data_IF_943769654912
#
_entry.id   IF_943769654912
#
_cell.length_a   1.000
_cell.length_b   1.000
_cell.length_c   1.000
_cell.angle_alpha   90.00
_cell.angle_beta   90.00
_cell.angle_gamma   90.00
#
_symmetry.space_group_name_H-M   'P 1'
#
loop_
_entity.id
_entity.type
_entity.pdbx_description
1 polymer ?
#
# COMPACT_ATOMS: atom_id res chain seq x y z
N UNK A 1 -22.60 6.79 -3.82
CA UNK A 1 -21.15 6.64 -4.12
C UNK A 1 -20.41 5.47 -3.76
N UNK A 2 -20.18 4.61 -4.10
CA UNK A 2 -19.29 3.77 -3.22
C UNK A 2 -17.91 4.01 -3.12
N UNK A 3 -16.88 4.23 -2.37
CA UNK A 3 -15.65 4.48 -2.52
C UNK A 3 -14.67 3.21 -2.61
N UNK A 4 -14.96 2.50 -3.91
CA UNK A 4 -14.70 1.41 -4.25
C UNK A 4 -12.70 1.41 -3.95
N UNK A 5 -12.39 2.43 -4.68
CA UNK A 5 -10.60 2.57 -4.37
C UNK A 5 -10.16 2.19 -3.66
N UNK A 6 -8.89 1.61 -3.55
CA UNK A 6 -7.66 0.73 -2.65
C UNK A 6 -7.41 2.37 -1.93
N UNK A 7 -6.88 3.50 -2.63
CA UNK A 7 -6.97 4.40 -1.66
C UNK A 7 -7.91 4.87 -0.72
N UNK A 8 -9.50 4.94 -0.69
CA UNK A 8 -10.03 5.13 0.04
C UNK A 8 -10.20 4.15 0.89
N UNK A 9 -10.27 3.13 0.37
CA UNK A 9 -10.11 1.91 1.56
C UNK A 9 -8.73 1.97 2.85
N UNK A 10 -7.24 2.48 2.21
CA UNK A 10 -6.40 2.56 3.42
C UNK A 10 -6.53 4.07 3.86
N UNK A 11 -7.43 5.34 3.23
CA UNK A 11 -7.47 6.42 3.82
C UNK A 11 -8.97 6.17 4.92
N UNK A 12 -9.46 5.12 4.86
CA UNK A 12 -10.41 4.86 6.26
C UNK A 12 -9.91 3.94 7.35
N UNK A 13 -8.82 3.56 6.82
CA UNK A 13 -7.85 2.43 7.98
C UNK A 13 -6.85 3.22 8.45
N UNK A 14 -6.17 4.30 8.04
CA UNK A 14 -5.15 5.04 8.60
C UNK A 14 -5.88 6.29 8.66
N UNK A 15 -5.38 6.82 9.94
CA UNK A 15 -5.98 8.08 9.99
C UNK A 15 -4.74 9.43 9.43
N UNK A 16 -4.03 9.19 8.92
CA UNK A 16 -2.79 10.01 8.49
C UNK A 16 -3.14 9.46 6.84
N UNK A 17 -2.82 10.57 5.75
CA UNK A 17 -2.59 10.41 4.57
C UNK A 17 -1.30 9.82 3.74
N UNK A 18 -0.46 10.11 4.88
CA UNK A 18 1.16 9.42 4.45
C UNK A 18 1.38 8.14 5.73
N UNK A 19 2.40 7.38 5.51
CA UNK A 19 2.57 6.59 6.46
C UNK A 19 4.78 6.29 6.44
N UNK A 20 4.63 6.48 7.89
CA UNK A 20 6.32 6.49 7.50
C UNK A 20 6.80 4.83 7.45
N UNK A 21 7.83 4.74 6.78
CA UNK A 21 8.97 3.41 6.83
C UNK A 21 8.43 2.29 7.76
N UNK A 22 8.70 2.78 8.80
CA UNK A 22 8.68 1.56 10.22
C UNK A 22 7.07 1.31 10.07
N UNK A 23 6.17 2.35 10.09
CA UNK A 23 4.42 1.56 9.66
C UNK A 23 4.38 0.70 8.50
N UNK A 24 4.64 0.72 7.37
CA UNK A 24 4.49 0.53 5.77
C UNK A 24 5.11 -0.90 6.29
N UNK A 25 6.45 -1.51 7.02
CA UNK A 25 7.12 -2.10 7.50
C UNK A 25 6.43 -2.81 8.53
N UNK A 26 5.90 -1.98 9.05
CA UNK A 26 5.03 -3.75 10.21
C UNK A 26 3.65 -4.39 9.82
N UNK A 27 2.95 -3.51 8.83
CA UNK A 27 1.72 -3.40 8.41
C UNK A 27 1.89 -4.32 7.49
N UNK A 28 2.73 -3.98 6.50
CA UNK A 28 2.67 -5.00 5.00
C UNK A 28 3.66 -6.21 4.69
N UNK A 29 5.24 -5.74 5.84
CA UNK A 29 5.85 -6.53 5.03
C UNK A 29 6.72 -7.56 6.43
N UNK A 30 6.34 -7.61 7.27
CA UNK A 30 6.54 -7.89 8.30
C UNK A 30 7.67 -8.93 8.60
N UNK A 31 7.99 -9.36 6.96
CA UNK A 31 8.96 -10.48 7.37
C UNK A 31 10.57 -9.52 6.47
N UNK A 32 10.48 -8.27 6.44
CA UNK A 32 11.30 -7.51 6.29
C UNK A 32 11.61 -6.65 7.80
N UNK A 33 13.08 -7.12 8.57
CA UNK A 33 12.97 -6.96 10.18
C UNK A 33 14.05 -5.43 9.99
N UNK A 34 14.41 -4.94 8.81
CA UNK A 34 14.73 -3.58 9.06
C UNK A 34 14.44 -2.44 8.11
N UNK A 35 14.59 -1.31 8.28
CA UNK A 35 14.25 -0.50 7.36
C UNK A 35 15.61 -0.16 6.31
N UNK A 36 16.70 -0.67 6.83
CA UNK A 36 17.64 -0.73 5.88
C UNK A 36 17.63 -2.00 4.58
N UNK A 37 17.04 -2.86 5.17
CA UNK A 37 16.55 -3.74 4.05
C UNK A 37 15.74 -3.52 3.29
N UNK A 38 14.68 -3.05 4.14
CA UNK A 38 13.47 -1.89 2.63
C UNK A 38 13.59 -1.03 2.24
N UNK A 39 14.49 -0.20 2.18
CA UNK A 39 15.10 0.67 1.52
C UNK A 39 16.00 0.24 0.23
N UNK A 40 16.74 -0.85 0.90
CA UNK A 40 18.08 -1.83 -0.24
C UNK A 40 17.19 -2.10 -1.12
N UNK A 41 15.92 -3.02 -0.68
CA UNK A 41 14.55 -3.75 -1.66
C UNK A 41 14.21 -2.59 -2.85
N UNK A 42 13.68 -1.47 -1.93
CA UNK A 42 12.80 0.15 -2.70
C UNK A 42 13.91 0.45 -4.10
N UNK A 43 15.11 0.26 -3.38
CA UNK A 43 16.71 0.81 -4.82
C UNK A 43 16.73 0.09 -5.64
N UNK A 44 17.17 -1.54 -4.82
CA UNK A 44 17.15 -2.56 -6.11
C UNK A 44 15.74 -2.81 -7.00
N UNK A 45 14.76 -2.04 -7.10
CA UNK A 45 13.72 -2.38 -8.21
C UNK A 45 12.85 -3.39 -7.37
N UNK A 46 13.28 -4.15 -6.35
CA UNK A 46 12.46 -5.49 -5.80
C UNK A 46 11.06 -5.14 -5.22
N UNK A 47 11.14 -3.83 -4.87
CA UNK A 47 9.37 -3.54 -4.46
C UNK A 47 9.42 -1.58 -5.59
N UNK A 48 8.50 -1.71 -6.15
CA UNK A 48 8.42 -0.43 -7.00
C UNK A 48 7.23 0.32 -5.92
N UNK A 49 7.53 0.73 -5.04
CA UNK A 49 6.99 2.23 -4.14
C UNK A 49 8.04 3.08 -3.94
N UNK A 50 7.13 4.29 -4.52
CA UNK A 50 7.61 5.72 -4.38
C UNK A 50 7.77 6.24 -2.82
N UNK A 51 9.16 6.61 -2.57
CA UNK A 51 9.29 7.26 -1.53
C UNK A 51 9.75 8.97 -1.44
N UNK A 52 8.63 9.19 -0.50
CA UNK A 52 8.47 11.05 -0.64
C UNK A 52 9.21 11.31 0.50
N UNK A 53 10.47 12.12 0.38
CA UNK A 53 11.30 13.02 1.40
C UNK A 53 10.51 14.62 1.60
N UNK A 54 9.70 14.41 2.52
CA UNK A 54 8.83 15.71 3.22
C UNK A 54 10.11 16.98 3.52
N UNK A 55 11.36 16.38 3.94
CA UNK A 55 12.55 17.72 4.03
C UNK A 55 13.65 17.81 3.29
N UNK A 56 14.03 18.15 2.05
CA UNK A 56 15.30 18.53 1.73
C UNK A 56 16.73 17.80 1.64
N UNK A 57 16.60 17.60 3.09
CA UNK A 57 17.58 17.37 4.22
C UNK A 57 17.89 15.65 4.12
N UNK A 58 19.07 15.03 4.12
CA UNK A 58 19.25 13.67 4.18
C UNK A 58 19.24 12.93 5.43
N UNK A 59 18.40 13.57 6.32
CA UNK A 59 18.48 13.47 8.08
C UNK A 59 16.82 13.12 7.99
N UNK A 60 16.14 13.94 6.57
CA UNK A 60 14.43 13.23 6.69
C UNK A 60 13.89 12.04 6.75
N UNK A 61 13.77 11.51 7.47
CA UNK A 61 12.63 10.00 7.44
C UNK A 61 12.09 10.06 6.02
N UNK A 62 12.49 9.37 4.82
CA UNK A 62 11.09 8.87 4.08
C UNK A 62 9.66 8.11 4.63
N UNK A 63 8.73 8.78 3.64
CA UNK A 63 7.31 8.76 3.94
C UNK A 63 6.83 7.80 2.74
N UNK A 64 5.76 7.66 2.45
CA UNK A 64 5.65 6.21 1.68
C UNK A 64 4.06 7.46 1.83
N UNK A 65 3.13 8.46 0.54
CA UNK A 65 1.87 8.35 0.58
C UNK A 65 0.94 7.21 0.42
N UNK A 66 -0.66 7.61 1.26
CA UNK A 66 -0.97 6.19 0.54
C UNK A 66 -1.56 6.10 -0.78
N UNK A 67 -1.27 7.26 -1.68
CA UNK A 67 -1.71 6.96 -2.88
C UNK A 67 -0.52 6.07 -3.67
N UNK A 68 0.44 6.54 -3.53
CA UNK A 68 1.85 5.50 -3.82
C UNK A 68 1.62 3.70 -3.54
N UNK A 69 1.11 3.76 -2.30
CA UNK A 69 1.04 2.59 -1.27
C UNK A 69 -0.36 1.61 -2.01
N UNK A 70 -1.49 2.62 -2.86
CA UNK A 70 -2.65 1.98 -3.59
C UNK A 70 -1.84 1.86 -4.65
N UNK A 71 -1.46 2.11 -5.57
CA UNK A 71 -1.09 1.85 -6.61
C UNK A 71 -0.07 0.62 -6.92
N UNK A 72 0.93 0.56 -5.23
CA UNK A 72 1.59 -0.98 -5.45
C UNK A 72 1.05 -1.88 -5.08
N UNK A 73 0.17 -1.63 -4.22
CA UNK A 73 -1.25 -2.60 -3.81
C UNK A 73 -2.02 -3.42 -5.37
N UNK A 74 -2.17 -2.50 -5.96
CA UNK A 74 -3.14 -2.50 -7.09
C UNK A 74 -1.96 -3.31 -7.81
N UNK A 75 -0.69 -3.38 -8.51
CA UNK A 75 0.41 -3.84 -8.70
C UNK A 75 0.14 -5.34 -8.25
N UNK A 76 0.33 -5.28 -7.05
CA UNK A 76 1.05 -6.44 -6.55
C UNK A 76 -0.65 -7.47 -6.43
N UNK A 77 -1.67 -7.00 -6.61
CA UNK A 77 -2.88 -7.32 -6.64
C UNK A 77 -3.43 -7.73 -7.56
N UNK A 78 -3.38 -8.68 -8.99
CA UNK A 78 -4.22 -8.95 -9.99
C UNK A 78 -5.12 -10.11 -9.74
N UNK A 79 -5.47 -10.11 -8.32
CA UNK A 79 -6.57 -11.40 -7.61
C UNK A 79 -7.46 -10.97 -6.56
N UNK A 80 -7.60 -9.60 -6.02
CA UNK A 80 -8.25 -9.12 -5.28
C UNK A 80 -10.08 -8.40 -5.50
N UNK A 81 -10.38 -8.24 -7.14
CA UNK A 81 -11.73 -7.90 -7.53
C UNK A 81 -12.28 -8.74 -8.27
N UNK A 82 -12.06 -9.74 -8.02
CA UNK A 82 -13.14 -11.01 -9.07
C UNK A 82 -14.14 -11.69 -8.10
N UNK A 83 -13.91 -12.02 -6.83
CA UNK A 83 -14.69 -12.83 -5.67
C UNK A 83 -15.96 -12.15 -4.99
N UNK A 84 -16.28 -11.29 -5.37
CA UNK A 84 -17.77 -10.59 -4.84
C UNK A 84 -18.47 -10.04 -6.11
N UNK A 85 -18.18 -10.32 -7.79
CA UNK A 85 -19.09 -10.30 -8.96
C UNK A 85 -19.49 -11.88 -8.76
N UNK A 86 -18.85 -12.65 -8.78
CA UNK A 86 -19.96 -13.99 -8.56
C UNK A 86 -21.00 -14.36 -7.76
N UNK A 87 -22.17 -13.82 -7.19
CA UNK A 87 -23.15 -13.30 -6.77
C UNK A 87 -24.33 -13.43 -7.36
N UNK A 88 -24.17 -14.23 -8.96
CA UNK A 88 -25.34 -14.88 -9.67
C UNK A 88 -25.29 -15.93 -10.05
N UNK A 89 -25.91 -17.19 -10.12
CA UNK A 89 -27.01 -17.24 -10.89
C UNK A 89 -28.27 -17.75 -9.64
N UNK A 90 -29.30 -17.76 -10.54
CA UNK A 90 -30.97 -17.73 -10.26
C UNK A 90 -31.18 -18.98 -9.54
N UNK A 91 -32.42 -18.86 -8.88
CA UNK A 91 -33.42 -19.53 -8.94
C UNK A 91 -33.79 -20.18 -7.51
N UNK A 92 -35.28 -19.84 -7.27
CA UNK A 92 -36.24 -20.90 -6.41
C UNK A 92 -37.64 -19.92 -5.42
N UNK A 93 -38.70 -20.22 -5.79
CA UNK A 93 -39.69 -19.75 -5.04
C UNK A 93 -40.56 -19.20 -5.81
#
# INVERSE_FOLDING_TARGET
>A
MVPNSTYEQLLRHWDTPCLSLTQFRESYLPHIKTERYLLHAIKSGKIQIRLTRLHGSIRAAPVIFLQDLAQFLDACAPYNQKTRLAETPKSGG
#
